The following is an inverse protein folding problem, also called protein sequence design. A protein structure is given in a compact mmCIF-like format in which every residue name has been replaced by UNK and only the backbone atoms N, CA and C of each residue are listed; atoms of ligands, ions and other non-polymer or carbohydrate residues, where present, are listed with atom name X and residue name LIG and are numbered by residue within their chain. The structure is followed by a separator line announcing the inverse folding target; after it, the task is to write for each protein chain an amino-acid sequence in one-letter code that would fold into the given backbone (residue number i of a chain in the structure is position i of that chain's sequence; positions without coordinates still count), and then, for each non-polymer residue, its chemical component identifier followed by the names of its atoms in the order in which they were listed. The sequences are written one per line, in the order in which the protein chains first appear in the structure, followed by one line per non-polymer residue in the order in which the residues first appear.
data_IF_930550148851
#
_entry.id   IF_930550148851
#
_cell.length_a   1.000
_cell.length_b   1.000
_cell.length_c   1.000
_cell.angle_alpha   90.00
_cell.angle_beta   90.00
_cell.angle_gamma   90.00
#
_symmetry.space_group_name_H-M   'P 1'
#
loop_
_entity.id
_entity.type
_entity.pdbx_description
1 polymer ?
#
# COMPACT_ATOMS: atom_id res chain seq x y z
N UNK A 1 13.23 -13.56 -43.87
CA UNK A 1 12.66 -12.27 -43.95
C UNK A 1 11.29 -12.13 -43.53
N UNK A 2 10.11 -12.31 -44.52
CA UNK A 2 8.88 -12.27 -44.31
C UNK A 2 8.31 -12.73 -43.00
N UNK A 3 8.70 -14.36 -42.52
CA UNK A 3 8.07 -14.69 -41.65
C UNK A 3 8.68 -14.50 -40.35
N UNK A 4 10.01 -13.64 -40.11
CA UNK A 4 10.54 -12.80 -39.13
C UNK A 4 9.52 -11.64 -38.92
N UNK A 5 9.45 -10.79 -39.27
CA UNK A 5 8.46 -9.51 -39.52
C UNK A 5 7.44 -9.84 -39.28
N UNK A 6 6.46 -11.41 -39.55
CA UNK A 6 5.12 -11.52 -39.04
C UNK A 6 5.13 -11.65 -37.66
N UNK A 7 6.47 -12.91 -37.31
CA UNK A 7 6.33 -13.13 -35.92
C UNK A 7 6.34 -12.00 -34.72
N UNK A 8 7.51 -10.77 -35.30
CA UNK A 8 7.23 -9.72 -34.81
C UNK A 8 6.07 -8.90 -34.17
N UNK A 9 5.05 -8.38 -35.87
CA UNK A 9 3.67 -8.44 -35.49
C UNK A 9 3.21 -8.76 -34.30
N UNK A 10 3.43 -10.15 -34.75
CA UNK A 10 2.50 -11.23 -34.07
C UNK A 10 2.77 -10.84 -32.38
N UNK A 11 3.88 -11.05 -32.42
CA UNK A 11 3.96 -10.87 -30.27
C UNK A 11 3.88 -9.45 -29.95
N UNK A 12 3.91 -8.39 -31.53
CA UNK A 12 3.65 -7.28 -30.51
C UNK A 12 2.44 -6.41 -30.29
N UNK A 13 1.61 -7.82 -31.18
CA UNK A 13 -0.11 -7.13 -31.67
C UNK A 13 -0.16 -8.08 -29.99
N UNK A 14 0.19 -9.20 -29.53
CA UNK A 14 -0.66 -10.10 -28.33
C UNK A 14 0.05 -9.52 -27.53
N UNK A 15 1.05 -8.44 -27.18
CA UNK A 15 1.69 -7.76 -26.30
C UNK A 15 0.86 -6.96 -26.16
N UNK A 16 0.47 -5.77 -26.96
CA UNK A 16 -0.45 -4.58 -26.90
C UNK A 16 -1.62 -4.86 -25.93
N UNK A 17 -2.68 -5.91 -27.12
CA UNK A 17 -3.75 -6.71 -26.42
C UNK A 17 -3.81 -7.22 -25.47
N UNK A 18 -2.66 -7.62 -24.79
CA UNK A 18 -1.99 -8.14 -23.16
C UNK A 18 -1.63 -7.26 -22.70
N UNK A 19 -1.04 -6.18 -22.84
CA UNK A 19 -1.09 -4.90 -21.60
C UNK A 19 -1.90 -4.26 -21.26
N UNK A 20 -2.82 -5.19 -20.57
CA UNK A 20 -3.48 -4.58 -19.33
C UNK A 20 -2.24 -4.15 -18.41
N UNK A 21 -2.22 -3.13 -18.23
CA UNK A 21 -1.69 -2.26 -17.07
C UNK A 21 -3.03 -2.27 -16.29
N UNK A 22 -3.48 -3.12 -15.85
CA UNK A 22 -4.54 -2.79 -14.64
C UNK A 22 -4.21 -2.03 -13.23
N UNK A 23 -4.95 -1.45 -13.09
CA UNK A 23 -4.50 -0.08 -12.22
C UNK A 23 -3.88 -0.96 -11.09
N UNK A 24 -2.85 -0.56 -10.83
CA UNK A 24 -2.51 -1.06 -9.50
C UNK A 24 -2.48 0.52 -8.54
N UNK A 25 -3.09 1.41 -8.57
CA UNK A 25 -3.55 2.68 -8.06
C UNK A 25 -4.39 2.38 -6.90
N UNK A 26 -4.03 3.51 -5.99
CA UNK A 26 -4.91 3.22 -5.30
C UNK A 26 -6.03 3.72 -4.39
N UNK A 27 -6.89 4.83 -5.91
CA UNK A 27 -7.34 5.87 -6.27
C UNK A 27 -8.90 5.52 -5.78
N UNK A 28 -9.35 3.91 -5.81
CA UNK A 28 -10.46 3.42 -5.44
C UNK A 28 -10.16 3.58 -3.76
N UNK A 29 -9.12 3.00 -3.13
CA UNK A 29 -9.30 2.81 -1.58
C UNK A 29 -9.30 4.32 -1.18
N UNK A 30 -8.14 5.03 -1.57
CA UNK A 30 -8.21 6.96 -1.15
C UNK A 30 -9.67 7.12 -1.30
N UNK A 31 -10.65 7.22 -2.57
CA UNK A 31 -11.88 7.42 -2.45
C UNK A 31 -12.88 6.97 -1.50
N UNK A 32 -12.58 6.09 -1.11
CA UNK A 32 -13.42 5.18 -0.08
C UNK A 32 -12.93 5.79 1.28
N UNK A 33 -11.85 6.06 1.33
CA UNK A 33 -11.64 6.83 2.65
C UNK A 33 -11.91 8.25 2.76
N UNK A 34 -11.87 9.01 1.71
CA UNK A 34 -12.54 10.65 2.14
C UNK A 34 -13.98 10.14 1.96
N UNK A 35 -14.97 9.58 1.37
CA UNK A 35 -16.11 9.23 1.15
C UNK A 35 -16.32 8.75 3.29
N UNK A 36 -15.83 8.31 3.54
CA UNK A 36 -16.25 7.38 5.05
C UNK A 36 -15.50 8.00 6.22
N UNK A 37 -14.83 8.85 6.05
CA UNK A 37 -13.39 9.21 7.65
C UNK A 37 -13.29 10.95 7.13
N UNK A 38 -13.03 11.25 8.06
CA UNK A 38 -12.89 13.45 7.86
C UNK A 38 -10.89 12.93 7.74
N UNK A 39 -11.20 13.17 6.62
CA UNK A 39 -9.53 13.20 6.39
C UNK A 39 -8.57 13.93 7.51
N UNK A 40 -8.77 14.89 8.61
CA UNK A 40 -8.06 15.51 9.25
C UNK A 40 -7.89 14.08 10.33
N UNK A 41 -8.45 13.52 10.82
CA UNK A 41 -8.15 12.20 11.16
C UNK A 41 -7.55 11.01 10.86
N UNK A 42 -7.11 11.15 9.95
CA UNK A 42 -6.70 9.89 9.31
C UNK A 42 -5.06 10.24 9.38
N UNK A 43 -4.32 9.25 10.17
CA UNK A 43 -3.17 9.17 10.10
C UNK A 43 -2.68 7.42 9.53
N UNK A 44 -2.58 8.14 7.71
CA UNK A 44 -2.22 6.05 7.31
C UNK A 44 -0.65 5.90 7.24
N UNK A 45 -1.20 4.87 7.52
CA UNK A 45 0.24 3.77 7.04
C UNK A 45 0.21 3.08 5.49
N UNK A 46 1.17 3.82 4.60
CA UNK A 46 0.95 3.29 3.20
C UNK A 46 2.17 3.29 2.61
N UNK A 47 2.30 2.53 1.92
CA UNK A 47 3.65 1.97 0.98
C UNK A 47 4.58 3.40 0.63
N UNK A 48 5.80 3.27 0.64
CA UNK A 48 6.54 4.21 -0.09
C UNK A 48 6.15 5.07 -1.05
N UNK A 49 6.05 4.18 -2.06
CA UNK A 49 5.50 4.57 -3.95
C UNK A 49 3.87 5.05 -3.82
N UNK A 50 3.07 4.95 -2.98
CA UNK A 50 1.82 5.49 -2.77
C UNK A 50 1.33 6.42 -1.66
N UNK A 51 2.46 6.92 -0.91
CA UNK A 51 2.13 8.30 0.12
C UNK A 51 2.36 8.94 -0.62
N UNK A 52 3.08 9.55 -1.75
CA UNK A 52 2.76 10.64 -2.18
C UNK A 52 1.32 11.27 -3.10
N UNK A 53 0.88 9.89 -3.65
CA UNK A 53 -0.75 10.14 -4.17
C UNK A 53 -1.91 10.33 -3.16
N UNK A 54 -1.54 9.69 -1.49
CA UNK A 54 -2.25 10.17 -0.30
C UNK A 54 -2.25 11.43 -0.04
N UNK A 55 -1.15 12.10 0.00
CA UNK A 55 -0.92 13.74 0.53
C UNK A 55 -1.38 14.32 -0.67
N UNK A 56 -1.56 14.17 -2.35
CA UNK A 56 -1.78 15.11 -3.10
C UNK A 56 -3.06 15.11 -3.06
N UNK A 57 -4.03 14.01 -2.07
CA UNK A 57 -5.43 13.61 -2.14
C UNK A 57 -5.82 14.47 -0.81
N UNK A 58 -4.93 15.19 0.12
CA UNK A 58 -5.01 15.45 1.04
C UNK A 58 -5.08 15.14 2.90
N UNK A 59 -4.83 13.20 2.39
CA UNK A 59 -4.52 12.59 3.61
C UNK A 59 -3.31 12.21 3.94
N UNK A 60 -3.19 12.38 4.97
CA UNK A 60 -1.36 12.56 6.03
C UNK A 60 -0.99 10.97 6.18
N UNK A 61 0.08 10.87 5.11
CA UNK A 61 1.16 9.44 4.80
C UNK A 61 1.81 9.51 5.93
N UNK A 62 2.35 8.34 6.60
CA UNK A 62 3.51 7.90 6.94
C UNK A 62 5.05 8.30 6.50
N UNK A 63 4.64 8.33 5.36
CA UNK A 63 6.37 8.10 4.47
C UNK A 63 5.36 8.28 2.74
N UNK A 64 6.12 9.16 2.18
CA UNK A 64 6.14 9.20 0.78
C UNK A 64 7.28 9.19 0.08
N UNK A 65 7.34 9.35 -1.41
CA UNK A 65 8.80 9.06 -2.15
C UNK A 65 9.61 9.99 -2.31
N UNK A 66 9.57 10.78 -1.09
CA UNK A 66 10.84 12.00 -0.89
C UNK A 66 11.74 11.32 0.14
N UNK A 67 12.39 10.11 -0.13
CA UNK A 67 12.79 9.76 1.14
C UNK A 67 14.09 10.04 1.62
N UNK A 68 15.02 11.36 1.10
CA UNK A 68 15.66 12.39 2.05
C UNK A 68 15.21 13.19 2.76
N UNK A 69 13.48 13.18 2.95
CA UNK A 69 12.84 13.93 4.30
C UNK A 69 13.03 12.68 5.45
N UNK A 70 13.32 11.41 5.02
CA UNK A 70 12.79 10.40 6.08
C UNK A 70 14.06 9.28 6.77
N UNK A 71 15.10 9.81 6.07
CA UNK A 71 16.27 9.62 7.02
C UNK A 71 16.17 10.72 8.41
N UNK A 72 16.94 9.38 9.33
CA UNK A 72 17.48 10.37 10.52
C UNK A 72 18.21 11.83 10.92
N UNK A 73 19.16 11.62 9.79
CA UNK A 73 20.21 12.76 9.25
C UNK A 73 19.16 13.90 8.90
N UNK A 74 18.07 13.68 8.40
CA UNK A 74 17.52 14.95 8.11
C UNK A 74 16.22 15.62 8.67
N UNK A 75 15.50 14.55 9.28
CA UNK A 75 14.46 14.45 10.01
C UNK A 75 15.01 15.23 11.49
N UNK A 76 16.08 14.44 12.35
CA UNK A 76 16.39 14.90 13.53
C UNK A 76 16.03 13.77 14.21
N UNK A 77 14.99 13.06 14.09
CA UNK A 77 14.28 12.38 14.84
C UNK A 77 14.22 10.76 14.37
N UNK A 78 13.65 10.24 14.06
CA UNK A 78 13.44 8.86 13.94
C UNK A 78 13.98 8.39 12.35
N UNK A 79 14.39 7.11 11.71
CA UNK A 79 14.82 6.53 10.81
C UNK A 79 13.34 5.91 10.00
N UNK A 80 12.57 6.87 9.43
CA UNK A 80 11.28 6.27 9.13
C UNK A 80 11.61 5.85 7.84
N UNK A 81 12.34 6.29 7.07
CA UNK A 81 13.16 5.18 5.58
C UNK A 81 13.22 3.88 6.10
N UNK A 82 14.37 3.49 6.92
CA UNK A 82 14.81 2.25 7.55
C UNK A 82 13.73 1.37 7.88
N UNK A 83 12.71 1.86 9.12
CA UNK A 83 11.77 1.40 9.35
C UNK A 83 10.43 0.48 8.03
N UNK A 84 10.78 1.99 7.36
CA UNK A 84 9.68 0.97 5.89
C UNK A 84 10.37 0.32 5.08
N UNK A 85 11.93 0.24 5.01
CA UNK A 85 12.63 -0.97 4.69
C UNK A 85 12.23 -2.31 4.79
N UNK A 86 11.95 -2.29 6.67
CA UNK A 86 12.22 -3.62 7.14
C UNK A 86 10.65 -3.98 7.03
N UNK A 87 9.49 -2.81 6.83
CA UNK A 87 8.54 -3.29 6.25
C UNK A 87 8.17 -3.80 5.25
N UNK A 88 8.97 -3.26 4.02
CA UNK A 88 8.84 -3.91 3.17
C UNK A 88 9.38 -5.24 2.48
N UNK A 89 10.23 -5.41 3.43
CA UNK A 89 11.23 -6.93 2.83
C UNK A 89 10.40 -7.70 3.82
N UNK A 90 9.30 -7.26 4.44
CA UNK A 90 8.72 -8.91 5.33
C UNK A 90 9.29 -9.02 5.93
N UNK A 91 10.33 -8.20 6.71
CA UNK A 91 10.64 -8.93 7.93
C UNK A 91 10.23 -9.48 9.17
N UNK A 92 9.96 -10.73 9.70
CA UNK A 92 9.37 -11.58 10.41
C UNK A 92 9.70 -11.25 12.03
N UNK A 93 11.04 -10.42 12.25
CA UNK A 93 11.12 -10.06 13.60
C UNK A 93 11.08 -8.55 13.72
N UNK A 94 10.32 -7.71 12.71
CA UNK A 94 9.94 -6.53 13.26
C UNK A 94 8.93 -6.56 14.06
N UNK A 95 8.89 -5.62 14.76
CA UNK A 95 8.40 -5.10 16.57
C UNK A 95 7.39 -4.53 15.42
N UNK A 96 6.04 -4.63 14.94
CA UNK A 96 4.55 -4.24 14.38
C UNK A 96 4.00 -3.89 15.36
N UNK A 97 4.08 -4.26 16.30
CA UNK A 97 3.37 -3.23 17.96
C UNK A 97 3.84 -2.35 18.52
N UNK A 98 5.26 -2.06 18.53
CA UNK A 98 5.90 -0.92 18.91
C UNK A 98 5.88 -0.02 17.43
N UNK A 99 5.95 -0.65 16.53
CA UNK A 99 5.83 0.45 15.30
C UNK A 99 4.43 1.19 15.24
N UNK A 100 3.54 -0.19 15.46
CA UNK A 100 1.77 0.43 15.23
C UNK A 100 1.31 2.01 16.13
N UNK A 101 2.33 1.47 17.60
CA UNK A 101 1.92 2.63 18.63
C UNK A 101 2.65 3.59 18.62
N UNK A 102 3.98 3.39 18.12
CA UNK A 102 4.82 4.86 18.06
C UNK A 102 4.41 5.89 17.30
N UNK A 103 3.37 5.24 16.13
CA UNK A 103 3.28 6.61 15.04
C UNK A 103 1.23 6.82 15.39
N UNK A 104 0.82 5.58 16.23
CA UNK A 104 -0.70 5.73 15.68
C UNK A 104 -1.56 5.68 15.19
N UNK A 105 -1.36 4.98 13.70
CA UNK A 105 -1.98 4.86 12.87
C UNK A 105 -3.21 4.83 13.14
N UNK A 106 -4.49 5.05 12.37
CA UNK A 106 -5.95 5.36 12.34
C UNK A 106 -6.16 3.99 11.24
N UNK A 107 -5.64 4.23 9.66
CA UNK A 107 -5.37 3.39 8.82
C UNK A 107 -3.90 2.83 8.91
N UNK A 108 -4.10 1.95 8.13
CA UNK A 108 -3.02 0.73 7.25
C UNK A 108 -3.26 -0.08 5.94
N UNK A 109 -3.19 0.26 5.01
CA UNK A 109 -2.77 -0.05 3.74
C UNK A 109 -1.45 -0.77 3.66
N UNK A 110 -2.26 -2.42 3.45
CA UNK A 110 -0.85 -2.97 2.73
C UNK A 110 -1.15 -4.30 2.05
N UNK A 111 -0.19 -4.33 1.44
CA UNK A 111 -0.31 -5.17 -0.18
C UNK A 111 0.29 -6.35 0.66
N UNK A 112 -0.97 -7.51 0.32
CA UNK A 112 -0.88 -8.55 0.48
C UNK A 112 0.27 -9.58 -0.15
N UNK A 113 1.10 -8.57 -1.29
CA UNK A 113 1.92 -9.90 -1.98
C UNK A 113 3.44 -9.86 -1.18
N UNK A 114 3.46 -8.39 -0.32
CA UNK A 114 4.63 -7.93 0.40
C UNK A 114 4.78 -7.81 1.66
N UNK A 115 3.23 -7.84 2.43
CA UNK A 115 3.51 -7.38 3.74
C UNK A 115 2.79 -8.28 4.32
N UNK A 116 2.95 -9.52 3.70
CA UNK A 116 1.98 -10.70 4.64
C UNK A 116 2.15 -11.15 6.12
N UNK A 117 3.71 -10.81 6.47
CA UNK A 117 3.94 -10.90 8.21
C UNK A 117 3.14 -9.44 8.92
N UNK A 118 3.04 -8.28 8.27
CA UNK A 118 2.07 -7.48 8.39
C UNK A 118 1.04 -7.65 8.62
N UNK A 119 0.41 -8.08 7.48
CA UNK A 119 -1.15 -8.46 7.83
C UNK A 119 -1.42 -9.70 8.72
N UNK A 120 -0.89 -10.74 8.97
CA UNK A 120 -0.95 -11.46 9.88
C UNK A 120 -0.98 -10.74 11.37
N UNK A 121 0.23 -10.17 11.83
CA UNK A 121 0.12 -9.22 12.92
C UNK A 121 -1.57 -8.17 13.05
N UNK A 122 -1.56 -7.69 11.91
CA UNK A 122 -2.48 -7.14 11.98
C UNK A 122 -4.19 -7.88 12.65
N UNK A 123 -4.12 -9.22 11.84
CA UNK A 123 -5.93 -10.44 11.65
C UNK A 123 -5.60 -10.72 13.32
N UNK A 124 -4.20 -10.69 13.84
CA UNK A 124 -4.07 -10.89 15.44
C UNK A 124 -4.50 -10.17 16.18
N UNK A 125 -4.38 -8.77 15.83
CA UNK A 125 -4.37 -7.60 16.34
C UNK A 125 -6.09 -6.74 16.77
N UNK A 126 -6.82 -7.04 18.17
CA UNK A 126 -8.65 -7.28 17.68
C UNK A 126 -8.42 -5.35 17.75
N UNK A 127 -7.43 -4.52 17.63
CA UNK A 127 -7.76 -3.07 17.82
C UNK A 127 -7.85 -2.53 15.85
N UNK A 128 -7.88 -3.69 15.16
CA UNK A 128 -7.96 -3.10 14.21
C UNK A 128 -9.12 -4.05 13.29
N UNK A 129 -10.30 -3.04 12.28
CA UNK A 129 -11.01 -4.10 11.41
C UNK A 129 -10.71 -4.24 9.87
N UNK A 130 -11.01 -4.88 8.91
CA UNK A 130 -10.59 -4.84 7.44
C UNK A 130 -11.84 -3.91 7.23
N UNK A 131 -11.80 -2.85 6.60
CA UNK A 131 -13.10 -2.13 6.33
C UNK A 131 -13.34 -1.93 4.46
N UNK A 132 -12.01 -2.20 4.36
CA UNK A 132 -12.15 -2.17 2.20
C UNK A 132 -10.69 -3.29 1.74
N UNK A 133 -11.06 -4.21 0.81
CA UNK A 133 -10.22 -5.50 0.15
C UNK A 133 -10.40 -4.81 -1.29
N UNK A 134 -8.87 -4.47 -1.77
CA UNK A 134 -9.14 -4.25 -2.72
C UNK A 134 -8.81 -5.64 -4.16
N UNK A 135 -9.67 -6.07 -4.76
CA UNK A 135 -9.20 -7.64 -5.50
C UNK A 135 -8.28 -7.34 -6.65
N UNK A 136 -7.56 -8.25 -6.87
CA UNK A 136 -7.07 -8.33 -8.34
C UNK A 136 -7.58 -8.54 -9.62
N UNK A 137 -9.06 -8.89 -9.79
CA UNK A 137 -9.53 -8.71 -10.91
C UNK A 137 -11.47 -8.36 -9.88
N UNK A 138 -12.02 -7.77 -10.82
CA UNK A 138 -13.45 -7.43 -9.75
C UNK A 138 -14.27 -8.53 -9.74
N UNK A 139 -14.08 -10.48 -10.16
CA UNK A 139 -14.60 -10.96 -9.30
C UNK A 139 -14.33 -11.82 -8.25
N UNK A 140 -15.38 -12.09 -7.30
CA UNK A 140 -15.38 -12.18 -6.41
C UNK A 140 -14.11 -13.20 -5.63
N UNK A 141 -14.26 -13.82 -6.44
CA UNK A 141 -13.20 -15.39 -6.24
C UNK A 141 -11.70 -14.95 -6.28
N UNK A 142 -11.66 -13.62 -6.42
CA UNK A 142 -9.87 -13.42 -6.65
C UNK A 142 -9.64 -13.02 -5.81
N UNK A 143 -7.59 -13.32 -6.21
CA UNK A 143 -6.73 -12.91 -4.91
C UNK A 143 -6.96 -11.28 -4.64
N UNK A 144 -7.25 -11.32 -2.94
CA UNK A 144 -6.85 -9.97 -2.23
C UNK A 144 -5.89 -9.53 -2.43
N UNK A 145 -5.43 -8.31 -2.97
CA UNK A 145 -4.32 -7.45 -3.55
C UNK A 145 -3.93 -6.94 -2.39
N UNK A 146 -5.06 -5.67 -2.25
CA UNK A 146 -4.61 -4.90 -0.76
C UNK A 146 -6.19 -5.18 0.16
N UNK A 147 -5.48 -4.65 1.72
CA UNK A 147 -6.55 -4.39 2.68
C UNK A 147 -6.30 -3.01 3.38
N UNK A 148 -7.13 -2.32 3.54
CA UNK A 148 -7.29 -1.47 5.04
C UNK A 148 -7.84 -1.56 5.75
N UNK A 149 -7.18 -1.39 6.59
CA UNK A 149 -7.31 -1.70 7.69
C UNK A 149 -7.56 -0.53 8.83
N UNK A 150 -9.05 -0.19 9.57
CA UNK A 150 -9.58 0.82 10.19
C UNK A 150 -8.98 0.61 11.73
N UNK A 151 -8.76 1.54 12.14
CA UNK A 151 -8.93 1.80 13.92
C UNK A 151 -10.31 1.20 14.49
N UNK A 152 -10.61 0.47 14.99
CA UNK A 152 -12.20 0.03 15.39
C UNK A 152 -12.34 1.74 16.60
N UNK A 153 -13.91 2.02 16.36
CA UNK A 153 -14.24 2.91 17.33
C UNK A 153 -14.64 2.45 18.71
N UNK A 154 -13.78 2.99 19.75
CA UNK A 154 -14.30 2.33 21.15
C UNK A 154 -15.00 2.97 21.88
#
# INVERSE_FOLDING_TARGET
AVMLFITLIFTTYLSYCNYSFEDIYIDDIVDYMLDNYDKDDIKLYVEFNNGAYAEYMGIKSYIDTRAELFLKNSNGKDDIFDESIHIFENDKFFDYDAFVNKYGFTHILVNMYINSNFDEYLQSNDKYEVVYEQHFDDTSDSFVMRKLYALKEG
#
